data_IF_501327597241
#
_entry.id   IF_501327597241
#
_cell.length_a   1.000
_cell.length_b   1.000
_cell.length_c   1.000
_cell.angle_alpha   90.00
_cell.angle_beta   90.00
_cell.angle_gamma   90.00
#
_symmetry.space_group_name_H-M   'P 1'
#
loop_
_entity.id
_entity.type
_entity.pdbx_description
1 polymer ?
#
# COMPACT_ATOMS: atom_id res chain seq x y z
N UNK A 1 4.28 -21.87 -7.20
CA UNK A 1 4.46 -20.22 -6.73
C UNK A 1 3.41 -19.65 -6.62
N UNK A 2 1.89 -19.86 -6.75
CA UNK A 2 0.84 -19.70 -6.64
C UNK A 2 0.40 -18.64 -5.12
N UNK A 3 0.75 -19.61 -4.40
CA UNK A 3 0.92 -18.80 -3.08
C UNK A 3 1.38 -17.56 -2.67
N UNK A 4 2.00 -16.90 -3.75
CA UNK A 4 2.20 -15.42 -3.41
C UNK A 4 1.58 -14.61 -4.54
N UNK A 5 0.69 -15.09 -5.23
CA UNK A 5 -0.33 -14.41 -6.25
C UNK A 5 -0.83 -13.58 -5.92
N UNK A 6 -1.00 -12.10 -6.14
CA UNK A 6 -1.95 -10.94 -5.95
C UNK A 6 -3.20 -12.04 -6.53
N UNK A 7 -4.45 -11.70 -6.11
CA UNK A 7 -5.95 -11.97 -6.14
C UNK A 7 -6.81 -11.29 -5.20
N UNK A 8 -8.32 -12.07 -5.08
CA UNK A 8 -8.98 -11.78 -4.00
C UNK A 8 -8.60 -12.59 -2.85
N UNK A 9 -8.53 -12.00 -1.73
CA UNK A 9 -8.11 -12.51 -0.64
C UNK A 9 -9.95 -13.07 0.19
N UNK A 10 -10.67 -12.89 0.46
CA UNK A 10 -12.04 -13.03 0.60
C UNK A 10 -13.14 -11.69 0.57
N UNK A 11 -14.55 -12.41 0.49
CA UNK A 11 -15.31 -11.26 0.98
C UNK A 11 -15.56 -9.89 1.95
N UNK A 12 -14.77 -10.78 3.12
CA UNK A 12 -14.44 -9.73 3.99
C UNK A 12 -13.36 -8.62 3.95
N UNK A 13 -12.75 -8.80 2.80
CA UNK A 13 -11.69 -7.76 2.68
C UNK A 13 -11.46 -6.44 2.67
N UNK A 14 -12.98 -5.90 2.27
CA UNK A 14 -12.87 -4.48 2.72
C UNK A 14 -13.30 -3.98 4.26
N UNK A 15 -13.95 -4.60 4.95
CA UNK A 15 -14.00 -4.42 6.21
C UNK A 15 -12.57 -5.20 7.26
N UNK A 16 -12.14 -5.44 6.60
CA UNK A 16 -10.51 -5.92 7.03
C UNK A 16 -9.65 -5.68 6.99
N UNK A 17 -8.91 -5.10 8.27
CA UNK A 17 -7.14 -4.17 8.58
C UNK A 17 -6.73 -5.66 8.50
N UNK A 18 -5.70 -5.66 7.22
CA UNK A 18 -4.60 -6.59 7.62
C UNK A 18 -3.21 -5.44 8.22
N UNK A 19 -1.65 -5.98 8.14
CA UNK A 19 -0.59 -5.63 8.00
C UNK A 19 -0.31 -5.27 6.42
N UNK A 20 -0.57 -6.06 5.69
CA UNK A 20 0.12 -5.90 3.95
C UNK A 20 -1.14 -6.69 3.82
N UNK A 21 -1.60 -6.05 2.18
CA UNK A 21 -2.73 -6.77 1.60
C UNK A 21 -2.45 -6.31 0.17
N UNK A 22 -2.57 -7.70 -0.89
CA UNK A 22 -2.08 -7.65 -2.24
C UNK A 22 -3.49 -7.87 -3.35
N UNK A 23 -4.39 -6.88 -3.32
CA UNK A 23 -5.39 -7.12 -4.35
C UNK A 23 -5.27 -6.43 -5.93
N UNK A 24 -6.08 -7.65 -6.45
CA UNK A 24 -6.05 -6.93 -8.18
C UNK A 24 -7.74 -6.84 -8.28
N UNK A 25 -7.11 -5.55 -9.28
CA UNK A 25 -8.42 -4.69 -9.04
C UNK A 25 -9.85 -5.41 -10.37
N UNK A 26 -9.36 -6.28 -11.36
CA UNK A 26 -10.13 -7.08 -11.95
C UNK A 26 -9.64 -8.49 -12.22
N UNK A 27 -9.73 -9.17 -11.40
CA UNK A 27 -9.55 -11.05 -11.29
C UNK A 27 -10.53 -11.78 -12.32
N UNK A 28 -9.99 -12.41 -13.34
CA UNK A 28 -10.11 -13.61 -14.10
C UNK A 28 -10.27 -14.72 -13.49
N UNK A 29 -11.68 -15.99 -13.28
CA UNK A 29 -11.49 -16.89 -13.30
C UNK A 29 -10.50 -17.60 -14.86
N UNK A 30 -9.83 -18.98 -14.57
CA UNK A 30 -8.98 -19.44 -15.58
C UNK A 30 -9.41 -20.40 -16.52
N UNK A 31 -9.24 -20.16 -17.12
CA UNK A 31 -9.99 -20.63 -18.74
C UNK A 31 -9.55 -22.31 -18.42
N UNK A 32 -8.39 -22.81 -18.46
CA UNK A 32 -8.10 -23.99 -18.11
C UNK A 32 -8.08 -24.49 -16.71
N UNK A 33 -9.09 -25.17 -16.07
CA UNK A 33 -9.29 -25.54 -14.33
C UNK A 33 -9.03 -27.51 -14.30
N UNK A 34 -8.34 -27.53 -13.28
CA UNK A 34 -8.64 -29.06 -13.01
C UNK A 34 -9.75 -28.84 -12.00
N UNK A 35 -9.88 -30.47 -12.01
CA UNK A 35 -11.03 -30.71 -11.22
C UNK A 35 -10.81 -30.20 -9.39
N UNK A 36 -9.74 -30.22 -8.95
CA UNK A 36 -9.47 -29.84 -7.37
C UNK A 36 -9.45 -28.07 -7.63
N UNK A 37 -9.61 -27.51 -8.49
CA UNK A 37 -9.94 -26.00 -8.20
C UNK A 37 -11.14 -25.66 -7.99
N UNK A 38 -12.26 -26.96 -8.66
CA UNK A 38 -13.91 -26.77 -8.49
C UNK A 38 -14.09 -27.21 -7.15
N UNK A 39 -13.20 -28.43 -6.42
CA UNK A 39 -13.81 -28.67 -5.50
C UNK A 39 -13.16 -27.46 -4.24
N UNK A 40 -12.16 -27.15 -4.12
CA UNK A 40 -11.64 -25.70 -3.36
C UNK A 40 -12.71 -24.47 -3.69
N UNK A 41 -13.44 -24.18 -4.68
CA UNK A 41 -14.19 -23.15 -4.87
C UNK A 41 -13.52 -22.17 -5.28
N UNK A 42 -11.97 -22.08 -5.70
CA UNK A 42 -11.27 -21.22 -6.08
C UNK A 42 -11.32 -20.42 -7.21
N UNK A 43 -12.60 -21.08 -7.98
CA UNK A 43 -13.21 -19.85 -9.19
C UNK A 43 -14.20 -18.50 -8.51
N UNK A 44 -14.35 -18.75 -7.43
CA UNK A 44 -14.77 -17.79 -6.81
C UNK A 44 -14.37 -16.67 -6.39
N UNK A 45 -12.74 -16.75 -5.98
CA UNK A 45 -11.94 -15.92 -5.26
C UNK A 45 -11.11 -16.17 -6.13
N UNK A 46 -10.53 -15.62 -7.83
CA UNK A 46 -9.58 -16.07 -8.33
C UNK A 46 -8.62 -15.27 -8.04
N UNK A 47 -6.98 -15.61 -8.04
CA UNK A 47 -5.98 -15.06 -8.13
C UNK A 47 -5.23 -14.87 -9.37
N UNK A 48 -5.31 -14.06 -10.37
CA UNK A 48 -4.78 -13.68 -11.87
C UNK A 48 -5.85 -13.02 -12.68
N UNK A 49 -5.31 -12.81 -14.02
CA UNK A 49 -5.99 -12.60 -15.26
C UNK A 49 -5.52 -13.52 -16.42
N UNK A 50 -6.08 -13.67 -16.95
CA UNK A 50 -6.18 -14.54 -18.60
C UNK A 50 -5.33 -13.53 -19.21
N UNK A 51 -4.16 -13.73 -19.75
CA UNK A 51 -3.30 -12.81 -21.01
C UNK A 51 -3.07 -13.59 -22.17
N UNK A 52 -3.33 -13.02 -23.63
CA UNK A 52 -3.03 -13.32 -24.57
C UNK A 52 -1.70 -13.03 -24.64
N UNK A 53 -1.17 -14.69 -25.00
CA UNK A 53 0.42 -15.00 -24.65
C UNK A 53 0.76 -15.22 -26.53
N UNK A 54 1.75 -14.14 -26.61
CA UNK A 54 2.39 -14.78 -28.36
C UNK A 54 4.28 -15.26 -27.98
N UNK A 55 4.48 -16.51 -28.61
CA UNK A 55 5.46 -17.05 -28.23
C UNK A 55 6.21 -16.53 -29.32
N UNK A 56 7.28 -15.24 -29.08
CA UNK A 56 8.19 -14.72 -30.50
C UNK A 56 9.27 -14.24 -29.82
N UNK A 57 10.50 -14.19 -30.66
CA UNK A 57 11.96 -13.26 -30.29
C UNK A 57 11.20 -11.75 -30.62
N UNK A 58 11.48 -10.87 -29.58
CA UNK A 58 11.39 -9.60 -30.06
C UNK A 58 12.18 -8.74 -29.15
N UNK A 59 12.84 -7.55 -30.40
CA UNK A 59 13.71 -6.81 -29.85
C UNK A 59 15.10 -7.04 -28.73
N UNK A 60 15.36 -8.10 -28.84
CA UNK A 60 16.61 -8.97 -27.28
C UNK A 60 16.36 -7.95 -25.94
N UNK A 61 14.92 -7.75 -25.77
CA UNK A 61 14.55 -7.25 -24.08
C UNK A 61 14.08 -8.31 -23.49
N UNK A 62 13.53 -9.70 -24.09
CA UNK A 62 12.87 -11.42 -23.97
C UNK A 62 14.29 -11.95 -23.58
N UNK A 63 15.71 -11.63 -23.15
CA UNK A 63 16.59 -12.26 -22.60
C UNK A 63 16.20 -12.72 -20.99
N UNK A 64 16.78 -13.70 -20.76
CA UNK A 64 17.27 -14.15 -18.90
C UNK A 64 15.66 -13.73 -18.21
N UNK A 65 14.59 -15.07 -19.52
CA UNK A 65 13.31 -14.88 -18.74
C UNK A 65 12.54 -13.54 -18.03
N UNK A 66 13.10 -12.43 -19.13
CA UNK A 66 12.21 -11.11 -19.11
C UNK A 66 10.89 -11.17 -20.34
N UNK A 67 9.89 -10.45 -19.45
CA UNK A 67 8.40 -10.34 -20.68
C UNK A 67 8.64 -8.99 -20.73
N UNK A 68 7.98 -8.89 -22.02
CA UNK A 68 7.77 -7.77 -22.53
C UNK A 68 6.36 -7.34 -22.68
N UNK A 69 5.77 -6.32 -22.34
CA UNK A 69 4.10 -5.84 -21.94
C UNK A 69 3.82 -5.21 -22.99
N UNK A 70 2.52 -5.39 -23.25
CA UNK A 70 1.68 -4.16 -24.36
C UNK A 70 1.28 -3.01 -23.67
N UNK A 71 2.07 -1.67 -23.08
CA UNK A 71 1.85 -0.74 -22.75
C UNK A 71 0.13 -0.60 -22.87
N UNK A 72 -0.61 -0.51 -24.43
CA UNK A 72 -2.20 -0.47 -24.28
C UNK A 72 -2.91 -1.35 -23.63
N UNK A 73 -2.15 -2.51 -23.37
CA UNK A 73 -3.55 -3.25 -22.08
C UNK A 73 -3.15 -2.83 -20.91
N UNK A 74 -2.20 -2.62 -20.52
CA UNK A 74 -2.01 -1.97 -18.58
C UNK A 74 -2.33 -0.43 -18.20
N UNK A 75 -2.50 0.33 -19.99
CA UNK A 75 -3.39 1.47 -19.12
C UNK A 75 -4.73 1.25 -19.39
N UNK A 76 -5.51 -0.01 -19.89
CA UNK A 76 -6.78 -0.11 -19.85
C UNK A 76 -6.93 -1.01 -18.64
N UNK A 77 -5.98 -1.56 -17.98
CA UNK A 77 -6.02 -1.91 -16.26
C UNK A 77 -5.63 -3.44 -16.67
N UNK A 78 -4.62 -3.98 -17.53
CA UNK A 78 -4.68 -5.20 -17.04
C UNK A 78 -2.85 -5.24 -15.82
N UNK A 79 -2.90 -6.13 -14.69
CA UNK A 79 -2.23 -6.02 -13.76
C UNK A 79 -2.59 -5.47 -12.75
N UNK A 80 -3.47 -4.57 -12.98
CA UNK A 80 -3.94 -3.23 -12.01
C UNK A 80 -3.79 -4.28 -10.23
N UNK A 81 -3.29 -3.44 -9.79
CA UNK A 81 -2.99 -3.76 -8.41
C UNK A 81 -3.45 -3.04 -7.21
N UNK A 82 -3.72 -3.35 -5.78
CA UNK A 82 -4.34 -2.45 -4.88
C UNK A 82 -2.99 -2.67 -3.90
N UNK A 83 -2.53 -2.06 -3.46
CA UNK A 83 -1.67 -2.26 -1.69
C UNK A 83 -2.41 -1.45 -0.78
N UNK A 84 -2.80 -2.06 0.00
CA UNK A 84 -2.69 -1.91 1.26
C UNK A 84 -2.17 -1.87 2.26
N UNK A 85 -1.62 -1.33 3.12
CA UNK A 85 -0.59 -1.20 4.65
C UNK A 85 -1.43 -0.33 5.75
N UNK A 86 -1.20 -1.12 6.50
CA UNK A 86 -1.77 -0.76 7.93
C UNK A 86 -0.59 0.09 8.72
N UNK A 87 -1.13 1.32 9.27
CA UNK A 87 0.03 2.02 9.99
C UNK A 87 -0.80 2.49 11.38
N UNK A 88 -0.61 1.40 12.10
CA UNK A 88 -1.17 1.61 13.68
C UNK A 88 -0.57 2.34 14.73
N UNK A 89 -1.33 3.06 15.50
CA UNK A 89 -0.84 3.96 16.58
C UNK A 89 -1.57 3.47 17.74
N UNK A 90 -0.96 3.18 18.96
CA UNK A 90 -0.98 2.88 20.24
C UNK A 90 -0.81 3.73 20.96
N UNK A 91 -1.93 4.13 21.43
CA UNK A 91 -1.86 4.76 23.18
C UNK A 91 -1.64 4.39 24.42
N UNK A 92 -0.69 4.64 25.00
CA UNK A 92 -0.36 4.16 26.14
C UNK A 92 -0.37 5.25 27.21
N UNK A 93 -1.17 4.79 28.27
CA UNK A 93 -1.08 5.14 30.07
C UNK A 93 -0.31 4.44 30.65
N UNK A 94 1.06 5.19 31.27
CA UNK A 94 1.73 5.02 32.09
C UNK A 94 1.49 4.76 33.54
N UNK A 95 2.42 3.90 34.38
CA UNK A 95 1.92 3.93 35.40
C UNK A 95 2.25 5.19 36.75
N UNK A 96 3.13 6.16 36.03
CA UNK A 96 2.85 7.69 36.44
C UNK A 96 2.08 9.19 36.20
N UNK A 97 0.87 8.17 36.18
CA UNK A 97 -0.24 8.77 35.43
C UNK A 97 -0.26 9.32 34.41
N UNK A 98 0.68 9.68 33.81
CA UNK A 98 1.20 10.56 32.18
C UNK A 98 0.48 9.24 31.29
N UNK A 99 -0.28 9.94 30.30
CA UNK A 99 -0.52 9.46 28.87
C UNK A 99 -0.14 10.14 27.83
N UNK A 100 -0.55 9.43 26.74
CA UNK A 100 -0.07 9.90 25.21
C UNK A 100 -0.77 10.47 24.98
N UNK A 101 -0.72 11.89 24.08
CA UNK A 101 -2.13 12.78 23.73
C UNK A 101 -1.45 13.01 22.11
N UNK A 102 -2.42 12.83 21.65
CA UNK A 102 -2.36 13.24 20.12
C UNK A 102 -2.75 15.07 19.78
N UNK A 103 -2.08 15.51 19.43
CA UNK A 103 -2.16 16.80 19.16
C UNK A 103 -2.47 16.96 17.64
N UNK A 104 -3.25 18.21 17.63
CA UNK A 104 -4.01 19.08 16.19
C UNK A 104 -2.73 19.64 15.31
N UNK A 105 -3.21 19.70 14.17
CA UNK A 105 -2.48 20.23 13.44
C UNK A 105 -1.23 21.65 13.49
N UNK A 106 0.03 21.46 13.93
CA UNK A 106 0.63 22.48 14.14
C UNK A 106 0.94 23.54 13.12
N UNK A 107 0.44 24.74 13.19
CA UNK A 107 -0.10 26.25 12.04
C UNK A 107 0.99 27.08 11.97
N UNK A 108 1.84 27.50 10.75
CA UNK A 108 2.44 28.42 10.64
C UNK A 108 1.88 29.51 10.90
N UNK A 109 2.91 30.39 11.76
CA UNK A 109 2.40 31.44 12.36
C UNK A 109 2.31 32.71 11.55
N UNK A 110 2.66 32.67 10.22
CA UNK A 110 2.94 33.82 8.94
C UNK A 110 1.57 33.71 8.50
N UNK A 111 1.07 32.07 7.86
CA UNK A 111 -0.33 31.95 6.87
C UNK A 111 -0.95 31.24 7.81
N UNK A 112 -1.08 31.46 8.68
CA UNK A 112 -2.01 30.28 9.66
C UNK A 112 -2.47 29.26 8.52
N UNK A 113 -1.60 28.42 8.11
CA UNK A 113 -1.91 26.85 7.61
C UNK A 113 -1.18 26.09 7.88
N UNK A 114 -1.96 24.83 7.85
CA UNK A 114 -0.71 23.70 8.53
C UNK A 114 0.53 23.79 7.88
N UNK A 115 1.66 23.09 8.63
CA UNK A 115 2.83 23.11 8.07
C UNK A 115 2.74 21.94 7.01
N UNK A 116 3.08 22.00 6.01
CA UNK A 116 3.41 20.71 4.80
C UNK A 116 3.22 19.43 5.38
N UNK A 117 3.88 18.91 6.40
CA UNK A 117 4.31 17.70 7.28
C UNK A 117 2.64 17.42 7.97
N UNK A 118 1.89 18.25 8.55
CA UNK A 118 0.93 18.42 8.86
C UNK A 118 -0.53 18.74 7.88
N UNK A 119 -0.09 18.84 6.72
CA UNK A 119 -1.29 19.04 5.66
C UNK A 119 -2.39 18.11 5.47
N UNK A 120 -2.31 17.56 6.12
CA UNK A 120 -3.35 16.10 5.70
C UNK A 120 -3.90 15.39 6.99
N UNK A 121 -3.70 16.41 7.78
CA UNK A 121 -4.21 16.07 9.47
C UNK A 121 -5.17 16.91 9.86
N UNK A 122 -6.35 16.48 9.91
CA UNK A 122 -7.44 16.59 10.40
C UNK A 122 -7.58 17.60 11.85
N UNK A 123 -8.27 18.48 12.55
CA UNK A 123 -8.60 19.06 13.89
C UNK A 123 -8.01 17.98 14.91
N UNK A 124 -8.50 16.77 15.03
CA UNK A 124 -8.28 15.99 16.19
C UNK A 124 -6.22 15.67 15.91
N UNK A 125 -5.34 15.89 14.76
CA UNK A 125 -4.21 15.46 14.39
C UNK A 125 -4.38 14.21 14.02
N UNK A 126 -5.74 13.33 13.63
CA UNK A 126 -5.44 12.33 12.89
C UNK A 126 -5.32 12.65 10.91
N UNK A 127 -4.97 11.39 10.30
CA UNK A 127 -5.25 11.77 8.88
C UNK A 127 -6.53 11.64 8.61
N UNK A 128 -7.13 12.72 7.42
CA UNK A 128 -8.41 12.04 6.79
C UNK A 128 -8.41 11.26 6.07
N UNK A 129 -9.94 10.94 5.46
CA UNK A 129 -9.83 9.20 5.19
C UNK A 129 -10.16 10.40 3.50
N UNK A 130 -9.20 9.87 2.40
CA UNK A 130 -9.43 10.24 1.39
C UNK A 130 -8.26 11.07 0.72
N UNK A 131 -7.41 11.60 1.32
CA UNK A 131 -6.35 12.87 1.29
C UNK A 131 -5.17 11.75 1.32
N UNK A 132 -4.50 12.27 -0.36
CA UNK A 132 -3.44 11.59 -0.83
C UNK A 132 -2.17 12.31 0.07
N UNK A 133 -1.46 11.05 0.88
CA UNK A 133 -0.12 11.09 1.28
C UNK A 133 0.90 11.24 0.29
N UNK A 134 1.75 11.98 0.75
CA UNK A 134 3.17 12.02 0.12
C UNK A 134 4.27 11.53 1.46
N UNK A 135 5.45 11.14 0.55
CA UNK A 135 6.28 10.69 1.24
C UNK A 135 6.57 11.55 2.50
N UNK A 136 7.53 11.57 4.18
CA UNK A 136 6.94 12.16 5.33
C UNK A 136 6.38 12.59 5.76
N UNK A 137 5.05 12.90 4.92
CA UNK A 137 3.82 13.31 6.06
C UNK A 137 3.63 12.53 7.04
N UNK A 138 2.94 13.34 7.70
CA UNK A 138 2.71 12.66 9.24
C UNK A 138 0.83 12.22 9.23
N UNK A 139 1.04 10.71 9.67
CA UNK A 139 -0.42 10.19 9.32
C UNK A 139 -1.22 10.48 10.99
N UNK A 140 -0.36 10.34 11.97
CA UNK A 140 -0.78 10.75 13.41
C UNK A 140 -0.19 11.66 14.37
N UNK A 141 -0.17 12.54 14.50
CA UNK A 141 0.49 13.51 15.34
C UNK A 141 0.64 13.27 16.68
N UNK A 142 1.58 12.24 17.35
CA UNK A 142 1.43 11.65 18.46
C UNK A 142 2.42 12.36 19.15
N UNK A 143 2.44 12.64 20.30
CA UNK A 143 3.08 13.28 21.28
C UNK A 143 3.38 12.28 22.68
N UNK A 144 4.64 11.93 22.86
CA UNK A 144 4.52 10.85 24.18
C UNK A 144 5.46 11.71 25.55
N UNK A 145 5.09 11.49 26.33
CA UNK A 145 5.35 11.95 27.86
C UNK A 145 7.32 11.78 27.96
N UNK A 146 8.41 12.49 27.99
CA UNK A 146 9.68 12.39 28.02
C UNK A 146 10.05 10.95 29.17
N UNK A 147 9.35 11.08 30.44
CA UNK A 147 9.50 10.71 31.39
C UNK A 147 8.68 9.56 31.57
N UNK A 148 9.15 8.32 31.48
CA UNK A 148 7.45 7.12 32.03
C UNK A 148 7.92 6.13 32.76
N UNK A 149 9.22 6.23 33.67
CA UNK A 149 9.56 4.93 34.31
C UNK A 149 9.65 5.57 35.85
N UNK A 150 9.69 7.56 36.25
CA UNK A 150 10.23 7.74 37.59
C UNK A 150 9.49 7.41 38.59
N UNK A 151 10.30 6.64 39.88
CA UNK A 151 9.95 6.41 41.12
C UNK A 151 8.61 7.44 42.01
N UNK A 152 7.56 6.66 42.55
CA UNK A 152 7.26 7.85 43.09
C UNK A 152 8.00 8.16 44.57
N UNK A 153 8.67 9.06 44.13
CA UNK A 153 9.48 9.46 45.60
C UNK A 153 9.33 10.92 44.93
N UNK A 154 8.27 11.50 46.96
CA UNK A 154 7.57 12.33 46.66
C UNK A 154 8.68 13.42 46.81
N UNK A 155 8.32 14.75 45.83
CA UNK A 155 8.29 16.13 45.74
C UNK A 155 7.52 17.06 45.00
N UNK A 156 7.08 18.23 46.05
CA UNK A 156 6.18 18.87 46.29
C UNK A 156 5.86 19.81 44.54
N UNK A 157 5.29 19.81 43.72
CA UNK A 157 4.70 20.50 42.56
C UNK A 157 4.42 19.40 41.08
N UNK A 158 3.27 19.31 41.35
CA UNK A 158 3.66 18.69 39.31
C UNK A 158 3.83 19.52 38.76
N UNK A 159 5.29 19.69 38.27
CA UNK A 159 5.47 20.23 36.75
C UNK A 159 5.05 19.19 35.61
N UNK A 160 4.60 20.74 34.42
CA UNK A 160 4.17 19.91 33.60
C UNK A 160 5.28 18.87 32.55
N UNK A 161 4.37 17.90 32.64
CA UNK A 161 5.14 16.47 31.79
C UNK A 161 5.50 17.14 30.75
N UNK A 162 6.90 16.94 30.45
CA UNK A 162 7.55 17.37 28.88
C UNK A 162 7.22 16.33 28.02
N UNK A 163 6.43 16.51 26.90
CA UNK A 163 6.15 15.66 25.42
C UNK A 163 6.96 15.88 24.33
N UNK A 164 7.27 14.89 23.97
CA UNK A 164 8.35 14.46 22.98
C UNK A 164 7.57 14.00 21.48
N UNK A 165 7.25 14.68 20.71
CA UNK A 165 6.50 14.33 19.19
C UNK A 165 7.33 12.80 18.46
N UNK A 166 6.75 11.92 18.44
CA UNK A 166 6.81 10.50 17.65
C UNK A 166 6.09 10.62 16.82
N UNK A 167 5.63 11.23 15.09
CA UNK A 167 4.89 11.22 14.22
C UNK A 167 5.29 9.71 13.49
N UNK A 168 3.66 9.02 13.19
CA UNK A 168 3.74 8.05 12.62
C UNK A 168 4.01 8.46 10.94
N UNK A 169 4.70 8.25 10.28
CA UNK A 169 5.06 8.43 8.90
C UNK A 169 4.92 7.17 7.91
N UNK A 170 4.30 7.55 6.75
CA UNK A 170 4.26 6.87 5.63
C UNK A 170 5.96 6.48 4.74
N UNK A 171 6.50 5.67 4.90
CA UNK A 171 7.66 5.19 3.68
C UNK A 171 6.92 4.50 2.82
N UNK A 172 7.73 5.05 1.85
CA UNK A 172 7.35 5.40 0.14
C UNK A 172 7.22 3.80 -0.22
N UNK A 173 6.01 3.64 -1.35
CA UNK A 173 5.85 1.99 -1.97
C UNK A 173 6.33 1.78 -3.20
N UNK A 174 6.81 0.87 -3.00
CA UNK A 174 7.64 -0.04 -4.10
C UNK A 174 6.46 -0.50 -5.04
N UNK A 175 5.75 -0.59 -5.93
CA UNK A 175 5.00 -1.77 -7.06
C UNK A 175 5.68 -2.98 -7.30
N UNK A 176 5.23 -4.12 -6.53
CA UNK A 176 5.92 -5.05 -7.07
C UNK A 176 5.80 -5.63 -8.18
N UNK A 177 6.29 -5.62 -9.64
CA UNK A 177 6.27 -5.49 -10.95
C UNK A 177 7.22 -7.38 -11.28
N UNK A 178 6.37 -8.00 -10.36
CA UNK A 178 6.54 -9.23 -10.82
C UNK A 178 5.95 -10.31 -11.55
N UNK A 179 5.79 -10.84 -12.11
CA UNK A 179 4.80 -11.67 -12.93
C UNK A 179 5.21 -13.45 -13.11
N UNK A 180 4.19 -14.26 -12.79
CA UNK A 180 4.52 -15.87 -13.00
C UNK A 180 3.86 -16.57 -13.48
N UNK A 181 3.54 -17.44 -14.50
CA UNK A 181 2.71 -18.35 -15.14
C UNK A 181 2.40 -19.68 -14.34
N UNK A 182 1.26 -20.27 -14.08
CA UNK A 182 0.94 -21.22 -13.37
C UNK A 182 1.61 -22.67 -13.54
N UNK A 183 2.24 -22.65 -14.62
CA UNK A 183 3.21 -23.70 -15.10
C UNK A 183 4.79 -23.26 -14.42
N UNK A 184 5.06 -22.51 -13.53
CA UNK A 184 5.86 -22.41 -13.16
C UNK A 184 7.53 -21.38 -12.94
N UNK A 185 6.88 -20.53 -14.72
CA UNK A 185 7.54 -19.34 -14.99
C UNK A 185 7.75 -18.06 -14.46
N UNK A 186 8.57 -17.46 -13.80
CA UNK A 186 8.90 -16.15 -13.37
C UNK A 186 9.25 -15.48 -14.28
N UNK A 187 8.72 -14.48 -14.12
CA UNK A 187 9.78 -13.27 -14.86
C UNK A 187 9.39 -11.69 -14.38
N UNK A 188 10.22 -11.24 -14.67
CA UNK A 188 10.27 -9.32 -15.04
C UNK A 188 10.25 -8.71 -15.72
N UNK A 189 8.96 -7.62 -15.46
CA UNK A 189 8.66 -7.05 -16.96
C UNK A 189 10.21 -5.90 -17.19
N UNK A 190 10.89 -6.08 -18.09
CA UNK A 190 11.76 -4.86 -18.32
C UNK A 190 11.73 -4.25 -19.31
N UNK A 191 10.59 -4.41 -20.07
CA UNK A 191 10.03 -3.11 -21.66
C UNK A 191 8.91 -3.23 -21.43
N UNK A 192 8.16 -2.27 -21.63
CA UNK A 192 6.64 -1.74 -22.19
C UNK A 192 6.95 -1.24 -23.71
N UNK A 193 6.03 -2.43 -24.40
CA UNK A 193 5.85 -1.92 -25.89
C UNK A 193 4.98 -0.48 -25.81
N UNK A 194 5.04 0.59 -26.03
CA UNK A 194 3.98 1.31 -26.63
C UNK A 194 3.69 0.72 -27.74
N UNK A 195 2.64 0.27 -28.05
CA UNK A 195 1.56 -0.37 -29.18
C UNK A 195 1.48 1.35 -29.95
N UNK A 196 2.16 1.81 -30.78
CA UNK A 196 1.95 2.87 -31.54
C UNK A 196 1.43 2.19 -32.89
N UNK A 197 0.07 1.75 -32.84
CA UNK A 197 -0.74 1.88 -34.19
C UNK A 197 -0.39 3.38 -34.20
N UNK A 198 0.45 3.72 -34.62
CA UNK A 198 0.24 5.02 -36.31
C UNK A 198 -0.38 4.89 -36.74
N UNK A 199 -1.70 5.05 -36.23
CA UNK A 199 -2.63 5.40 -37.97
C UNK A 199 -1.61 5.77 -38.80
N UNK A 200 -1.55 5.13 -39.40
CA UNK A 200 -0.64 5.93 -40.85
C UNK A 200 -1.72 7.48 -41.34
N UNK A 201 -1.54 8.19 -41.50
CA UNK A 201 -2.22 9.35 -42.28
C UNK A 201 -3.08 8.88 -43.29
N UNK A 202 -4.20 8.25 -42.97
CA UNK A 202 -5.16 7.82 -44.07
C UNK A 202 -5.48 9.12 -44.81
N UNK A 203 -5.28 9.52 -45.96
CA UNK A 203 -5.48 9.86 -47.35
C UNK A 203 -5.51 11.55 -46.98
#
# INVERSE_FOLDING_TARGET
MGKQAMGTIGYNQRNRIDTLMYLLAYPQKPMVKTKTIELIDFEKLPAGQNATVAVMSYSGYDIEDALILNKASLDRGFGRCLVYKNAKCTLRRYTNQTYDKVMGPMLDAATRKPIWRHNILDADGICSPGEKVENKQVLVNKSMPTVTQAPLEGSTQPGQPQYRDVPIRLCKFITPEQYSAAAGEKSTSCYYILCGINSLPGR
#
